data_IF_193843373764
#
_entry.id   IF_193843373764
#
_cell.length_a   1.000
_cell.length_b   1.000
_cell.length_c   1.000
_cell.angle_alpha   90.00
_cell.angle_beta   90.00
_cell.angle_gamma   90.00
#
_symmetry.space_group_name_H-M   'P 1'
#
loop_
_entity.id
_entity.type
_entity.pdbx_description
1 polymer ?
#
# COMPACT_ATOMS: atom_id res chain seq x y z
N UNK A 1 28.10 -0.54 27.80
CA UNK A 1 26.84 0.01 27.40
C UNK A 1 26.52 -0.30 26.80
N UNK A 2 25.52 -1.76 26.13
CA UNK A 2 24.99 -2.70 25.43
C UNK A 2 23.58 -1.52 24.98
N UNK A 3 23.84 -1.01 23.85
CA UNK A 3 22.23 -0.21 23.01
C UNK A 3 22.13 -1.85 22.16
N UNK A 4 21.03 -2.31 22.79
CA UNK A 4 20.16 -3.07 22.61
C UNK A 4 19.09 -2.42 21.92
N UNK A 5 19.42 -2.04 20.58
CA UNK A 5 18.14 -1.72 19.71
C UNK A 5 16.65 -2.28 19.61
N UNK A 6 15.85 -1.18 20.94
CA UNK A 6 14.57 -2.27 20.90
C UNK A 6 13.76 -2.13 19.29
N UNK A 7 14.22 -3.15 18.47
CA UNK A 7 13.62 -3.54 17.43
C UNK A 7 13.20 -4.92 18.14
N UNK A 8 11.70 -4.70 18.74
CA UNK A 8 10.94 -5.69 19.46
C UNK A 8 10.77 -6.96 18.27
N UNK A 9 10.59 -8.43 18.86
CA UNK A 9 10.23 -9.06 17.64
C UNK A 9 9.32 -8.97 16.75
N UNK A 10 8.94 -9.72 15.78
CA UNK A 10 7.91 -9.19 15.02
C UNK A 10 6.39 -9.19 15.25
N UNK A 11 5.47 -8.28 14.60
CA UNK A 11 4.55 -8.15 15.01
C UNK A 11 3.87 -9.53 15.48
N UNK A 12 3.38 -9.83 16.61
CA UNK A 12 2.97 -11.34 17.37
C UNK A 12 1.40 -10.89 17.09
N UNK A 13 0.88 -10.58 15.95
CA UNK A 13 -0.25 -10.42 15.60
C UNK A 13 -1.26 -12.01 15.66
N UNK A 14 -1.85 -12.53 16.26
CA UNK A 14 -2.90 -13.29 16.32
C UNK A 14 -3.46 -13.69 14.71
N UNK A 15 -3.49 -15.08 14.54
CA UNK A 15 -4.01 -15.58 13.14
C UNK A 15 -5.07 -14.44 12.76
N UNK A 16 -6.01 -14.61 13.27
CA UNK A 16 -7.26 -14.01 12.89
C UNK A 16 -6.62 -12.17 12.45
N UNK A 17 -5.81 -11.56 13.25
CA UNK A 17 -5.30 -10.15 12.71
C UNK A 17 -4.69 -10.68 11.60
N UNK A 18 -3.47 -11.17 11.60
CA UNK A 18 -2.87 -11.59 10.37
C UNK A 18 -3.82 -11.84 9.30
N UNK A 19 -4.65 -12.67 8.85
CA UNK A 19 -5.72 -12.47 7.82
C UNK A 19 -6.69 -11.46 7.43
N UNK A 20 -6.75 -10.85 8.74
CA UNK A 20 -8.05 -9.32 8.75
C UNK A 20 -6.84 -7.96 7.55
N UNK A 21 -5.28 -8.12 7.96
CA UNK A 21 -4.44 -7.59 7.10
C UNK A 21 -4.38 -7.90 6.02
N UNK A 22 -3.62 -9.18 5.54
CA UNK A 22 -4.06 -9.75 4.39
C UNK A 22 -5.64 -9.50 3.61
N UNK A 23 -6.58 -9.45 4.38
CA UNK A 23 -8.24 -9.57 3.47
C UNK A 23 -8.25 -7.99 3.58
N UNK A 24 -7.12 -6.84 3.76
CA UNK A 24 -7.89 -5.28 4.05
C UNK A 24 -7.07 -4.91 2.80
N UNK A 25 -5.29 -5.63 2.70
CA UNK A 25 -4.55 -5.25 1.82
C UNK A 25 -5.18 -6.22 0.36
N UNK A 26 -5.81 -7.03 0.40
CA UNK A 26 -6.48 -7.59 -1.16
C UNK A 26 -7.38 -6.67 -1.42
N UNK A 27 -8.50 -6.34 -0.34
CA UNK A 27 -9.56 -5.36 -0.72
C UNK A 27 -8.92 -4.10 -1.36
N UNK A 28 -7.88 -3.19 -0.97
CA UNK A 28 -7.69 -2.15 -1.24
C UNK A 28 -6.63 -2.24 -2.33
N UNK A 29 -6.37 -3.10 -2.88
CA UNK A 29 -5.67 -3.16 -3.78
C UNK A 29 -6.91 -3.68 -5.54
N UNK A 30 -7.68 -4.20 -5.19
CA UNK A 30 -8.29 -4.20 -5.48
C UNK A 30 -9.53 -3.29 -6.31
N UNK A 31 -9.83 -2.46 -4.91
CA UNK A 31 -10.47 -1.22 -5.29
C UNK A 31 -9.73 -0.13 -5.73
N UNK A 32 -8.26 -0.03 -5.62
CA UNK A 32 -7.39 1.09 -6.37
C UNK A 32 -7.49 0.31 -7.85
N UNK A 33 -7.26 -0.77 -8.28
CA UNK A 33 -7.33 -1.48 -9.84
C UNK A 33 -8.77 -1.16 -10.22
N UNK A 34 -9.93 -1.11 -9.28
CA UNK A 34 -11.19 -0.51 -10.24
C UNK A 34 -10.93 0.85 -10.12
N UNK A 35 -9.95 1.57 -9.77
CA UNK A 35 -10.31 3.53 -9.80
C UNK A 35 -10.94 3.91 -8.96
N UNK A 36 -11.57 3.14 -8.16
CA UNK A 36 -13.10 3.48 -6.99
C UNK A 36 -12.10 4.61 -5.44
N UNK A 37 -11.55 3.87 -5.25
CA UNK A 37 -10.57 5.04 -4.21
C UNK A 37 -9.42 4.14 -3.85
N UNK A 38 -8.14 5.24 -3.62
CA UNK A 38 -6.89 5.00 -2.99
C UNK A 38 -6.36 5.51 -1.85
N UNK A 39 -5.58 4.81 -1.34
CA UNK A 39 -5.61 5.43 0.24
C UNK A 39 -4.46 6.94 0.30
N UNK A 40 -3.58 7.09 -0.81
CA UNK A 40 -3.21 8.13 -1.24
C UNK A 40 -3.80 9.33 -1.83
N UNK A 41 -4.45 10.13 -1.14
CA UNK A 41 -5.29 11.10 -1.40
C UNK A 41 -4.53 12.00 -2.60
N UNK A 42 -3.28 12.12 -2.86
CA UNK A 42 -2.77 12.87 -3.95
C UNK A 42 -2.63 12.05 -5.17
N UNK A 43 -3.59 11.35 -5.05
CA UNK A 43 -3.36 10.28 -6.38
C UNK A 43 -4.72 10.60 -7.08
N UNK A 44 -6.06 11.11 -6.04
CA UNK A 44 -6.93 11.19 -6.70
C UNK A 44 -7.68 11.74 -7.76
N UNK A 45 -6.54 13.39 -8.16
CA UNK A 45 -6.93 13.85 -9.18
C UNK A 45 -6.29 13.00 -10.32
N UNK A 46 -5.40 12.61 -10.42
CA UNK A 46 -4.96 11.31 -11.29
C UNK A 46 -5.95 10.37 -11.72
N UNK A 47 -6.32 9.74 -11.03
CA UNK A 47 -7.10 8.86 -11.18
C UNK A 47 -8.83 9.15 -11.67
N UNK A 48 -9.26 10.29 -11.26
CA UNK A 48 -10.22 11.05 -11.77
C UNK A 48 -10.08 11.44 -13.35
N UNK A 49 -8.87 11.71 -13.81
CA UNK A 49 -8.47 11.78 -15.37
C UNK A 49 -8.22 10.17 -15.99
N UNK A 50 -7.15 9.23 -14.89
CA UNK A 50 -7.60 8.02 -15.92
C UNK A 50 -9.20 7.50 -16.14
N UNK A 51 -10.15 7.87 -15.13
CA UNK A 51 -11.72 7.44 -15.59
C UNK A 51 -12.79 8.37 -16.33
N UNK A 52 -11.68 9.19 -16.81
CA UNK A 52 -12.20 10.30 -18.22
C UNK A 52 -11.22 9.88 -19.42
N UNK A 53 -10.26 8.89 -19.49
CA UNK A 53 -9.62 8.29 -20.21
C UNK A 53 -8.50 9.40 -20.87
N UNK A 54 -8.42 10.30 -19.84
CA UNK A 54 -6.80 11.40 -20.38
C UNK A 54 -5.98 10.74 -20.41
N UNK A 55 -5.61 10.16 -19.36
CA UNK A 55 -4.41 8.97 -18.87
C UNK A 55 -4.32 7.63 -19.29
N UNK A 56 -2.82 7.12 -19.02
CA UNK A 56 -3.33 5.73 -19.46
C UNK A 56 -2.47 4.93 -17.92
N UNK A 57 -3.27 4.06 -17.73
CA UNK A 57 -3.41 3.26 -16.61
C UNK A 57 -1.57 3.51 -16.04
N UNK A 58 -0.57 3.10 -16.91
CA UNK A 58 0.64 2.86 -16.64
C UNK A 58 1.42 4.55 -16.49
N UNK A 59 1.14 5.71 -16.91
CA UNK A 59 1.16 6.82 -16.58
C UNK A 59 0.32 7.56 -15.39
N UNK A 60 -0.72 6.83 -14.46
CA UNK A 60 -1.06 6.98 -13.23
C UNK A 60 -0.93 6.04 -12.04
N UNK A 61 -0.01 4.99 -12.76
CA UNK A 61 0.57 4.40 -11.75
C UNK A 61 2.17 4.74 -11.68
N UNK A 62 2.51 5.43 -12.25
CA UNK A 62 4.07 5.88 -12.02
C UNK A 62 4.20 7.48 -11.16
N UNK A 63 2.56 7.99 -11.10
CA UNK A 63 2.15 9.04 -10.73
C UNK A 63 2.23 8.40 -9.11
N UNK A 64 1.15 7.14 -9.31
CA UNK A 64 1.28 7.05 -7.59
C UNK A 64 2.27 6.26 -7.20
N UNK A 65 3.70 5.88 -7.62
CA UNK A 65 4.33 5.23 -7.25
C UNK A 65 5.31 6.72 -6.92
N UNK A 66 5.81 7.33 -7.49
CA UNK A 66 6.31 8.67 -7.29
C UNK A 66 5.83 9.42 -5.92
N UNK A 67 4.21 9.49 -6.04
CA UNK A 67 3.85 10.16 -4.71
C UNK A 67 3.70 9.42 -3.27
N UNK A 68 3.62 7.98 -3.52
CA UNK A 68 3.48 6.99 -2.46
C UNK A 68 5.23 6.65 -1.95
N UNK A 69 6.04 6.37 -2.88
CA UNK A 69 7.82 6.27 -2.66
C UNK A 69 7.93 7.09 -1.61
N UNK A 70 7.70 8.39 -1.95
CA UNK A 70 8.19 9.69 -1.50
C UNK A 70 7.82 10.00 0.09
N UNK A 71 6.67 9.31 0.35
CA UNK A 71 6.04 8.83 1.80
C UNK A 71 6.24 7.96 2.53
N UNK A 72 6.51 6.27 1.99
CA UNK A 72 6.70 5.37 2.40
C UNK A 72 8.07 5.21 2.38
N UNK A 73 9.44 6.28 2.29
CA UNK A 73 10.87 6.03 2.68
C UNK A 73 10.78 7.65 3.43
N UNK A 74 10.39 8.97 3.08
CA UNK A 74 10.56 9.80 4.05
C UNK A 74 9.95 9.84 5.09
N UNK A 75 9.04 9.08 5.68
CA UNK A 75 7.76 9.48 6.16
C UNK A 75 7.57 7.67 7.42
N UNK A 76 7.04 6.83 6.37
CA UNK A 76 6.48 5.24 6.29
C UNK A 76 7.34 4.99 7.50
N UNK A 77 8.62 4.06 6.88
CA UNK A 77 9.38 3.28 7.07
C UNK A 77 10.41 4.04 8.25
N UNK A 78 10.68 5.22 8.32
CA UNK A 78 11.80 5.38 9.63
C UNK A 78 10.56 5.60 11.21
N UNK A 79 9.55 5.93 10.52
CA UNK A 79 8.16 5.63 12.02
C UNK A 79 8.23 4.75 12.59
N UNK A 80 7.51 3.24 11.20
CA UNK A 80 7.66 2.48 12.04
C UNK A 80 9.19 1.52 12.41
N UNK A 81 10.24 1.94 11.57
CA UNK A 81 11.52 2.04 12.21
C UNK A 81 11.66 2.12 13.85
N UNK A 82 11.46 3.17 13.71
CA UNK A 82 11.69 3.93 15.38
C UNK A 82 10.46 3.73 16.28
N UNK A 83 9.31 3.27 15.99
CA UNK A 83 7.86 3.31 17.30
C UNK A 83 7.59 1.62 17.15
N UNK A 84 8.19 0.96 15.99
CA UNK A 84 7.62 -0.57 16.16
C UNK A 84 6.40 -1.13 15.90
N UNK A 85 5.50 0.23 15.63
CA UNK A 85 3.98 0.15 15.13
C UNK A 85 3.87 0.01 14.02
N UNK A 86 2.81 -1.05 13.44
CA UNK A 86 2.57 -0.96 12.34
C UNK A 86 1.53 0.35 11.30
N UNK A 87 2.42 0.68 10.39
CA UNK A 87 2.22 1.87 10.00
C UNK A 87 1.32 1.98 8.41
N UNK A 88 0.17 2.31 8.53
CA UNK A 88 -0.90 2.30 7.53
C UNK A 88 -0.64 3.20 6.47
N UNK A 89 0.97 3.31 6.49
CA UNK A 89 1.51 4.24 4.84
C UNK A 89 2.57 3.18 4.31
N UNK A 90 3.27 2.19 5.42
CA UNK A 90 4.16 1.25 4.84
C UNK A 90 3.12 -0.75 4.51
N UNK A 91 1.37 -0.11 4.37
CA UNK A 91 0.59 -1.34 4.46
C UNK A 91 -0.25 -0.65 2.63
N UNK A 92 -0.92 0.52 3.21
CA UNK A 92 -1.77 0.81 2.02
C UNK A 92 -1.39 1.37 0.80
N UNK A 93 -0.21 1.91 0.68
CA UNK A 93 0.33 3.21 -0.08
C UNK A 93 0.87 1.85 -0.87
N UNK A 94 1.68 0.77 -0.94
CA UNK A 94 1.85 -0.02 -1.90
C UNK A 94 1.21 -0.68 -2.66
N UNK A 95 -0.78 -1.16 -1.52
CA UNK A 95 -1.28 -1.98 -2.19
C UNK A 95 -2.14 -0.81 -3.09
N UNK A 96 -1.84 0.67 -2.68
CA UNK A 96 -2.66 1.20 -3.94
C UNK A 96 -1.84 1.23 -5.85
N UNK A 97 -0.32 1.01 -5.22
CA UNK A 97 0.56 1.22 -6.66
C UNK A 97 0.36 -0.35 -7.18
N UNK A 98 0.03 -1.84 -6.44
CA UNK A 98 -0.21 -3.00 -6.95
C UNK A 98 -0.95 -3.06 -7.70
N UNK A 99 -2.46 -2.52 -6.77
CA UNK A 99 -4.06 -2.36 -7.42
C UNK A 99 -3.78 -1.74 -9.14
N UNK A 100 -3.09 -0.54 -8.92
CA UNK A 100 -3.35 0.57 -10.72
C UNK A 100 -2.19 -0.08 -11.54
N UNK A 101 -0.97 -1.23 -11.16
CA UNK A 101 -0.21 -1.94 -11.76
C UNK A 101 -0.96 -2.68 -12.38
N UNK A 102 -1.29 -3.41 -11.73
CA UNK A 102 -2.22 -4.84 -12.15
C UNK A 102 -2.88 -4.82 -13.19
N UNK A 103 -2.66 -5.53 -14.22
CA UNK A 103 -3.48 -5.14 -15.66
C UNK A 103 -5.06 -6.22 -15.51
N UNK A 104 -5.30 -7.34 -14.73
CA UNK A 104 -6.03 -7.91 -14.35
C UNK A 104 -7.14 -7.70 -13.29
N UNK A 105 -8.39 -7.75 -13.20
CA UNK A 105 -9.26 -6.96 -12.09
C UNK A 105 -8.82 -9.04 -10.57
N UNK A 106 -8.57 -9.68 -10.85
CA UNK A 106 -8.45 -11.12 -10.21
C UNK A 106 -6.97 -10.76 -9.96
N UNK A 107 -5.41 -10.39 -10.37
CA UNK A 107 -4.00 -10.76 -10.22
C UNK A 107 -4.26 -9.46 -9.03
N UNK A 108 -5.35 -8.00 -8.93
CA UNK A 108 -4.52 -7.24 -7.75
C UNK A 108 -5.17 -7.35 -6.47
N UNK A 109 -5.98 -7.88 -6.16
CA UNK A 109 -6.18 -8.64 -4.70
C UNK A 109 -5.22 -9.32 -4.42
N UNK A 110 -4.40 -10.61 -5.22
CA UNK A 110 -3.93 -11.53 -4.98
C UNK A 110 -2.60 -10.82 -4.75
N UNK A 111 -2.34 -9.44 -5.61
CA UNK A 111 -0.69 -8.85 -5.35
C UNK A 111 -0.98 -8.15 -3.98
N UNK A 112 -1.85 -7.44 -3.64
CA UNK A 112 -2.23 -6.88 -2.42
C UNK A 112 -2.45 -7.77 -1.55
N UNK A 113 -2.90 -9.13 -1.48
CA UNK A 113 -2.70 -9.72 -0.49
C UNK A 113 -1.74 -10.48 -0.41
N UNK A 114 -0.57 -11.05 -0.87
CA UNK A 114 0.44 -11.39 -1.01
C UNK A 114 1.39 -9.90 -0.13
N UNK A 115 1.32 -8.84 -0.62
CA UNK A 115 1.65 -7.75 0.23
C UNK A 115 1.76 -7.48 1.87
N UNK A 116 0.44 -7.75 2.22
CA UNK A 116 0.11 -7.67 3.75
C UNK A 116 -0.06 -9.33 4.37
N UNK A 117 0.60 -10.04 3.56
CA UNK A 117 1.34 -11.31 4.25
C UNK A 117 2.70 -11.73 4.56
N UNK A 118 3.67 -10.49 4.28
CA UNK A 118 4.74 -9.64 4.18
C UNK A 118 5.22 -9.12 5.33
#
# INVERSE_FOLDING_TARGET
MSTTLAAGSGFDFTLAQQLTVIALCALTAFIAHMALAVFNDGVRPFLLDFIQGRTTRSATTAVSFGLSAGFIFGLGAPMALSTGVLNPWLLFLPTDILGLLSPKKWLAPILGGAWGAV
#
